data_IF_954996215288
#
_entry.id   IF_954996215288
#
_cell.length_a   1.000
_cell.length_b   1.000
_cell.length_c   1.000
_cell.angle_alpha   90.00
_cell.angle_beta   90.00
_cell.angle_gamma   90.00
#
_symmetry.space_group_name_H-M   'P 1'
#
loop_
_entity.id
_entity.type
_entity.pdbx_description
1 polymer ?
#
# COMPACT_ATOMS: atom_id res chain seq x y z
N UNK A 1 7.10 -11.34 -1.35
CA UNK A 1 7.88 -11.13 -0.66
C UNK A 1 8.09 -9.38 0.09
N UNK A 2 7.27 -8.42 -0.95
CA UNK A 2 7.43 -7.23 -0.73
C UNK A 2 6.90 -6.60 0.57
N UNK A 3 6.18 -6.71 1.41
CA UNK A 3 5.69 -6.50 2.88
C UNK A 3 6.54 -6.85 3.89
N UNK A 4 7.29 -7.84 4.11
CA UNK A 4 8.37 -7.95 4.57
C UNK A 4 9.76 -6.99 4.41
N UNK A 5 9.63 -7.02 3.30
CA UNK A 5 10.66 -6.08 3.16
C UNK A 5 10.23 -4.76 3.21
N UNK A 6 9.27 -4.17 3.11
CA UNK A 6 9.01 -2.95 3.32
C UNK A 6 8.73 -2.61 5.11
N UNK A 7 8.17 -3.37 5.72
CA UNK A 7 8.27 -3.77 7.21
C UNK A 7 9.61 -3.74 8.20
N UNK A 8 10.85 -4.65 7.37
CA UNK A 8 12.02 -4.53 7.63
C UNK A 8 12.61 -2.82 7.00
N UNK A 9 12.13 -2.21 6.65
CA UNK A 9 13.36 -1.26 5.98
C UNK A 9 12.36 0.16 7.34
N UNK A 10 11.22 0.07 7.59
CA UNK A 10 10.10 0.98 8.35
C UNK A 10 10.74 0.77 9.42
N UNK A 11 11.18 -0.07 10.00
CA UNK A 11 11.73 -0.84 11.43
C UNK A 11 10.20 -1.60 12.51
N UNK A 12 9.46 -2.09 11.69
CA UNK A 12 8.29 -2.36 11.46
C UNK A 12 7.27 -1.25 12.52
N UNK A 13 7.48 -0.35 11.85
CA UNK A 13 6.41 1.06 12.25
C UNK A 13 5.81 2.01 10.90
N UNK A 14 4.55 1.99 11.20
CA UNK A 14 3.95 2.76 10.15
C UNK A 14 4.13 4.45 10.61
N UNK A 15 4.92 4.89 8.63
CA UNK A 15 5.56 6.31 9.18
C UNK A 15 4.29 7.62 9.23
N UNK A 16 2.99 7.10 9.46
CA UNK A 16 2.18 8.15 9.88
C UNK A 16 2.10 8.55 11.10
N UNK A 17 1.87 7.46 12.03
CA UNK A 17 1.52 7.12 13.18
C UNK A 17 2.70 6.75 14.31
N UNK A 18 3.80 6.19 14.03
CA UNK A 18 4.62 5.72 14.47
C UNK A 18 4.38 4.22 15.10
N UNK A 19 3.20 3.77 15.16
CA UNK A 19 2.82 2.43 15.85
C UNK A 19 3.00 1.21 15.15
N UNK A 20 3.09 0.22 15.62
CA UNK A 20 3.89 -1.37 14.88
C UNK A 20 2.75 -1.91 13.52
N UNK A 21 3.12 -1.81 12.18
CA UNK A 21 2.44 -2.64 11.43
C UNK A 21 2.48 -4.06 11.28
N UNK A 22 1.75 -4.72 10.58
CA UNK A 22 1.24 -6.00 10.52
C UNK A 22 1.29 -6.23 8.63
N UNK A 23 1.88 -7.55 8.28
CA UNK A 23 1.85 -8.01 7.49
C UNK A 23 0.63 -7.81 5.81
N UNK A 24 -0.53 -7.64 6.92
CA UNK A 24 -1.66 -7.15 6.51
C UNK A 24 -2.14 -6.36 6.35
N UNK A 25 -1.33 -5.49 6.57
CA UNK A 25 -1.70 -3.77 6.44
C UNK A 25 -1.06 -3.44 4.78
N UNK A 26 -1.37 -2.34 4.48
CA UNK A 26 -1.91 -1.56 3.35
C UNK A 26 -0.54 -1.41 2.58
N UNK A 27 -0.15 -1.68 1.43
CA UNK A 27 1.18 -1.19 0.65
C UNK A 27 0.59 0.56 0.27
N UNK A 28 1.29 1.55 0.15
CA UNK A 28 1.35 2.88 -0.06
C UNK A 28 2.38 3.09 -0.62
N UNK A 29 2.34 3.79 -1.99
CA UNK A 29 3.34 5.05 -2.78
C UNK A 29 3.26 6.26 -1.49
N UNK A 30 4.76 6.30 -1.50
CA UNK A 30 4.73 7.55 -0.60
C UNK A 30 4.94 9.01 -1.81
N UNK A 31 4.55 8.85 -3.51
CA UNK A 31 5.26 9.23 -4.16
C UNK A 31 4.68 8.77 -5.43
N UNK A 32 3.95 9.92 -6.11
CA UNK A 32 3.34 9.33 -7.15
C UNK A 32 4.72 9.82 -8.72
N UNK A 33 6.29 10.08 -8.51
CA UNK A 33 6.63 10.92 -9.56
C UNK A 33 6.61 10.08 -10.52
N UNK A 34 6.67 8.29 -10.01
CA UNK A 34 6.74 7.07 -10.99
C UNK A 34 5.03 6.93 -11.04
N UNK A 35 4.12 6.81 -11.97
CA UNK A 35 2.84 5.95 -11.94
C UNK A 35 3.07 4.74 -12.60
N UNK A 36 2.36 3.77 -11.47
CA UNK A 36 2.38 2.20 -11.69
C UNK A 36 1.94 2.30 -13.46
N UNK A 37 2.87 1.23 -14.20
CA UNK A 37 2.66 0.98 -15.59
C UNK A 37 2.22 -0.23 -15.76
N UNK A 38 1.95 -1.00 -14.61
CA UNK A 38 1.01 -1.81 -14.87
C UNK A 38 -0.32 -2.00 -16.00
N UNK A 39 0.28 -3.50 -16.72
CA UNK A 39 -1.11 -3.10 -17.90
C UNK A 39 -2.35 -4.68 -17.31
N UNK A 40 -2.00 -4.95 -16.12
CA UNK A 40 -3.32 -5.85 -14.99
C UNK A 40 -3.17 -5.44 -13.53
N UNK A 41 -4.43 -5.23 -12.95
CA UNK A 41 -4.85 -4.60 -12.23
C UNK A 41 -5.18 -6.29 -11.41
N UNK A 42 -5.44 -5.48 -10.00
CA UNK A 42 -6.00 -6.89 -9.27
C UNK A 42 -6.93 -6.11 -8.22
N UNK A 43 -8.21 -6.82 -8.25
CA UNK A 43 -9.42 -6.25 -7.59
C UNK A 43 -9.07 -6.72 -6.16
N UNK A 44 -9.22 -6.00 -4.81
CA UNK A 44 -9.68 -5.61 -3.70
C UNK A 44 -10.79 -5.11 -3.21
N UNK A 45 -11.59 -5.90 -1.97
CA UNK A 45 -12.51 -5.62 -1.24
C UNK A 45 -11.95 -4.02 -0.34
N UNK A 46 -12.79 -3.02 -0.82
CA UNK A 46 -12.29 -1.93 -0.13
C UNK A 46 -13.96 -1.25 0.69
N UNK A 47 -14.79 -2.70 1.16
CA UNK A 47 -15.55 -2.65 2.00
C UNK A 47 -15.65 -1.32 3.47
N UNK A 48 -16.43 -0.02 3.66
CA UNK A 48 -16.89 0.43 4.10
C UNK A 48 -18.43 0.26 4.58
N UNK A 49 -18.59 1.30 5.58
CA UNK A 49 -20.48 0.41 6.71
C UNK A 49 -20.79 1.22 5.09
N UNK A 50 -20.63 2.08 4.68
CA UNK A 50 -21.50 2.91 3.68
C UNK A 50 -21.82 1.79 2.44
N UNK A 51 -20.58 1.46 2.15
CA UNK A 51 -20.88 0.30 0.67
C UNK A 51 -19.96 -1.01 1.09
N UNK A 52 -20.70 -1.90 1.97
CA UNK A 52 -20.26 -2.89 2.22
C UNK A 52 -19.57 -4.16 1.45
N UNK A 53 -19.83 -3.67 -0.08
CA UNK A 53 -19.49 -4.44 -1.15
C UNK A 53 -18.47 -3.91 -2.43
N UNK A 54 -18.05 -2.51 -1.84
CA UNK A 54 -17.27 -1.85 -2.31
C UNK A 54 -15.76 -2.69 -2.96
N UNK A 55 -15.58 -2.76 -4.06
CA UNK A 55 -14.25 -3.57 -4.55
C UNK A 55 -13.67 -2.56 -5.19
N UNK A 56 -12.38 -2.46 -5.41
CA UNK A 56 -11.52 -1.07 -5.46
C UNK A 56 -10.24 -2.43 -6.39
N UNK A 57 -9.81 -1.59 -8.09
CA UNK A 57 -8.87 -2.33 -8.52
C UNK A 57 -7.50 -1.49 -8.58
N UNK A 58 -6.43 -2.21 -7.96
CA UNK A 58 -5.15 -1.40 -8.45
C UNK A 58 -3.83 -2.42 -8.70
N UNK A 59 -2.95 -1.99 -9.07
CA UNK A 59 -2.16 -2.23 -9.82
C UNK A 59 -0.90 -3.45 -8.34
N UNK A 60 -1.18 -4.93 -8.24
CA UNK A 60 -0.47 -5.86 -7.50
C UNK A 60 0.99 -5.30 -7.31
N UNK A 61 1.53 -5.14 -6.34
CA UNK A 61 3.08 -4.45 -5.85
C UNK A 61 3.51 -5.72 -6.03
N UNK A 62 3.21 -7.14 -5.77
CA UNK A 62 4.04 -8.43 -5.58
C UNK A 62 3.88 -8.90 -6.69
N UNK A 63 5.05 -9.24 -7.19
CA UNK A 63 5.30 -9.57 -8.69
C UNK A 63 5.50 -8.56 -9.23
N UNK A 64 6.00 -6.90 -8.83
CA UNK A 64 5.48 -5.95 -10.37
C UNK A 64 7.52 -6.02 -10.94
N UNK A 65 7.83 -6.20 -11.93
CA UNK A 65 9.03 -5.93 -12.80
C UNK A 65 9.64 -5.00 -12.41
N UNK A 66 8.98 -3.64 -12.07
CA UNK A 66 9.76 -2.04 -11.39
C UNK A 66 9.71 -2.04 -10.12
N UNK A 67 9.32 -3.61 -9.27
CA UNK A 67 9.23 -3.56 -7.62
C UNK A 67 10.59 -2.62 -7.73
N UNK A 68 12.05 -2.87 -7.90
CA UNK A 68 13.05 -2.53 -7.41
C UNK A 68 13.40 -0.69 -7.18
N UNK A 69 12.40 -0.56 -8.23
CA UNK A 69 12.79 1.00 -8.50
C UNK A 69 11.72 1.97 -7.72
N UNK A 70 10.58 0.84 -7.23
CA UNK A 70 9.23 1.46 -6.37
C UNK A 70 9.44 1.17 -4.48
N UNK A 71 10.78 0.35 -4.68
CA UNK A 71 10.81 -0.16 -3.51
C UNK A 71 10.81 0.88 -2.24
N UNK A 72 11.72 1.93 -2.73
CA UNK A 72 12.47 2.95 -1.97
C UNK A 72 11.12 4.31 -1.86
N UNK A 73 10.27 3.84 -2.50
CA UNK A 73 8.92 5.02 -2.49
C UNK A 73 7.65 4.09 -2.53
N UNK A 74 7.51 2.50 -1.15
CA UNK A 74 6.60 2.13 -1.04
C UNK A 74 6.92 1.79 0.59
N UNK A 75 5.86 1.85 1.01
CA UNK A 75 5.95 1.41 2.60
C UNK A 75 4.65 0.68 3.00
N UNK A 76 4.62 0.53 4.14
CA UNK A 76 3.35 -0.44 4.66
C UNK A 76 2.76 0.83 5.75
N UNK A 77 1.30 0.86 5.85
CA UNK A 77 0.82 2.11 6.46
C UNK A 77 -0.56 0.93 6.89
N UNK A 78 -1.10 1.35 8.05
CA UNK A 78 -2.47 0.70 8.56
C UNK A 78 -3.21 1.71 7.69
N UNK A 79 -4.37 0.94 7.32
CA UNK A 79 -5.75 1.27 6.82
C UNK A 79 -6.13 2.47 6.93
N UNK A 80 -6.60 2.72 8.29
CA UNK A 80 -6.98 3.95 8.87
C UNK A 80 -6.12 5.51 8.57
N UNK A 81 -4.58 4.98 8.61
CA UNK A 81 -3.36 5.81 8.22
C UNK A 81 -3.58 6.27 6.42
N UNK A 82 -3.93 5.17 5.55
CA UNK A 82 -3.95 5.21 4.24
C UNK A 82 -4.90 6.18 3.73
N UNK A 83 -6.39 5.86 4.63
CA UNK A 83 -7.48 6.85 4.43
C UNK A 83 -7.18 8.47 4.77
N UNK A 84 -6.10 8.94 5.73
CA UNK A 84 -6.05 9.85 6.43
C UNK A 84 -5.31 10.63 5.40
N UNK A 85 -4.10 9.80 4.62
CA UNK A 85 -3.39 10.29 3.59
C UNK A 85 -4.33 10.85 2.03
N UNK A 86 -5.28 10.11 2.37
CA UNK A 86 -5.98 10.45 0.72
C UNK A 86 -7.49 11.57 0.92
N UNK A 87 -7.72 11.72 2.44
CA UNK A 87 -9.00 12.32 2.74
C UNK A 87 -8.83 14.04 2.64
N UNK A 88 -7.91 14.45 1.22
CA UNK A 88 -7.57 15.45 1.17
C UNK A 88 -8.48 16.17 -0.33
#
# INVERSE_FOLDING_TARGET
MVKQQLMANQGGRCPVCARGVALTDTVHHVSYLRRCVYTHQVEFSAATPKRPNKTVTAPPCEGCPQLEQCARLLVLVHDKCHHLIHKV
#
